data_IF_336376738464
#
_entry.id   IF_336376738464
#
_cell.length_a   1.000
_cell.length_b   1.000
_cell.length_c   1.000
_cell.angle_alpha   90.00
_cell.angle_beta   90.00
_cell.angle_gamma   90.00
#
_symmetry.space_group_name_H-M   'P 1'
#
loop_
_entity.id
_entity.type
_entity.pdbx_description
1 polymer ?
#
# COMPACT_ATOMS: atom_id res chain seq x y z
N UNK A 1 9.33 17.67 -5.19
CA UNK A 1 9.07 17.98 -3.31
C UNK A 1 9.19 19.11 -3.78
N UNK A 2 8.13 19.86 -1.90
CA UNK A 2 8.44 21.60 -2.22
C UNK A 2 9.12 21.72 -0.54
N UNK A 3 8.74 20.63 0.24
CA UNK A 3 9.50 20.41 1.46
C UNK A 3 9.24 18.82 2.27
N UNK A 4 10.05 18.96 3.10
CA UNK A 4 10.01 17.54 3.96
C UNK A 4 10.37 17.85 5.37
N UNK A 5 9.59 16.97 6.42
CA UNK A 5 9.76 17.51 7.38
C UNK A 5 9.50 15.86 8.13
N UNK A 6 10.28 15.67 8.98
CA UNK A 6 10.43 14.19 10.47
C UNK A 6 10.26 14.23 11.69
N UNK A 7 9.46 13.74 11.76
CA UNK A 7 9.38 13.81 13.72
C UNK A 7 9.66 11.99 13.63
N UNK A 8 10.63 12.03 15.38
CA UNK A 8 10.22 10.68 15.62
C UNK A 8 9.13 10.44 16.57
N UNK A 9 8.72 9.39 16.76
CA UNK A 9 7.46 9.19 17.92
C UNK A 9 8.19 9.35 19.46
N UNK A 10 7.97 9.73 20.86
CA UNK A 10 8.55 9.57 21.26
C UNK A 10 8.25 8.25 22.50
N UNK A 11 7.76 7.84 22.05
CA UNK A 11 6.92 5.98 22.17
C UNK A 11 6.82 5.32 21.54
N UNK A 12 6.60 4.16 21.46
CA UNK A 12 6.43 3.11 20.74
C UNK A 12 4.83 3.21 20.27
N UNK A 13 4.71 4.05 20.02
CA UNK A 13 2.81 4.26 19.81
C UNK A 13 2.67 3.40 18.01
N UNK A 14 2.95 3.16 17.14
CA UNK A 14 3.23 2.34 16.11
C UNK A 14 3.93 1.02 16.34
N UNK A 15 3.66 -0.28 16.31
CA UNK A 15 4.43 -1.34 16.40
C UNK A 15 3.76 -2.24 14.63
N UNK A 16 4.79 -2.69 14.01
CA UNK A 16 5.05 -3.72 12.40
C UNK A 16 3.50 -3.07 12.04
N UNK A 17 3.65 -1.29 11.94
CA UNK A 17 3.15 -0.83 10.98
C UNK A 17 1.12 -0.64 11.51
N UNK A 18 1.00 -0.99 12.58
CA UNK A 18 -0.30 -0.23 13.31
C UNK A 18 -0.07 0.28 14.60
N UNK A 19 -1.03 1.32 14.78
CA UNK A 19 -1.42 2.22 15.34
C UNK A 19 -1.90 1.61 16.89
N UNK A 20 -0.59 1.63 17.71
CA UNK A 20 -1.10 1.19 19.31
C UNK A 20 -1.83 2.34 19.84
N UNK A 21 -1.34 3.58 19.95
CA UNK A 21 -1.26 4.82 20.52
C UNK A 21 -1.83 5.91 18.99
N UNK A 22 -3.39 6.05 18.97
CA UNK A 22 -3.95 6.82 17.94
C UNK A 22 -3.33 8.49 18.56
N UNK A 23 -3.66 8.74 19.97
CA UNK A 23 -3.50 10.06 20.05
C UNK A 23 -1.72 10.28 19.89
N UNK A 24 -0.92 9.66 20.64
CA UNK A 24 0.31 9.80 20.44
C UNK A 24 1.04 10.22 18.50
N UNK A 25 0.21 9.32 17.83
CA UNK A 25 0.39 9.43 16.50
C UNK A 25 0.02 10.62 16.12
N UNK A 26 -1.27 11.00 16.59
CA UNK A 26 -1.92 12.42 15.92
C UNK A 26 -1.12 13.40 16.13
N UNK A 27 -0.44 13.58 17.83
CA UNK A 27 0.35 14.77 18.30
C UNK A 27 1.36 14.21 17.47
N UNK A 28 1.87 13.54 16.84
CA UNK A 28 3.17 13.55 15.68
C UNK A 28 3.13 13.59 14.63
N UNK A 29 1.77 14.21 14.28
CA UNK A 29 1.63 13.94 12.82
C UNK A 29 1.15 15.69 13.08
N UNK A 30 0.78 16.43 13.96
CA UNK A 30 0.06 17.71 14.20
C UNK A 30 2.01 18.47 14.35
N UNK A 31 2.76 17.66 14.97
CA UNK A 31 4.24 18.12 15.24
C UNK A 31 4.98 18.53 13.63
N UNK A 32 4.82 17.59 12.63
CA UNK A 32 5.60 17.31 11.19
C UNK A 32 4.25 18.80 10.24
N UNK A 33 2.97 18.60 10.32
CA UNK A 33 2.32 19.16 10.22
C UNK A 33 2.53 20.83 10.15
N UNK A 34 2.67 21.25 11.73
CA UNK A 34 3.02 22.68 11.99
C UNK A 34 4.67 22.98 11.38
N UNK A 35 5.76 22.08 11.06
CA UNK A 35 6.33 22.59 10.78
C UNK A 35 6.51 22.56 9.03
N UNK A 36 5.77 21.66 8.69
CA UNK A 36 5.81 22.04 6.97
C UNK A 36 4.93 23.40 7.06
N UNK A 37 3.92 23.61 7.55
CA UNK A 37 3.19 24.59 7.40
C UNK A 37 4.05 25.96 7.27
N UNK A 38 4.80 26.50 8.33
CA UNK A 38 5.66 26.77 8.64
C UNK A 38 6.55 27.12 7.72
N UNK A 39 7.36 26.01 6.92
CA UNK A 39 8.21 26.13 5.58
C UNK A 39 7.12 26.71 4.22
N UNK A 40 6.34 26.33 4.17
CA UNK A 40 5.50 26.46 2.87
C UNK A 40 4.70 27.69 2.90
N UNK A 41 4.16 28.14 4.23
CA UNK A 41 3.74 29.47 4.26
C UNK A 41 2.39 29.85 4.30
N UNK A 42 1.54 28.64 4.26
CA UNK A 42 -0.14 27.56 3.97
C UNK A 42 0.05 26.82 4.75
N UNK A 43 -1.38 26.79 5.06
CA UNK A 43 -2.33 25.96 6.16
C UNK A 43 -2.52 24.57 5.40
N UNK A 44 -2.13 23.23 5.33
CA UNK A 44 -2.48 21.95 5.26
C UNK A 44 -3.87 21.24 5.49
N UNK A 45 -4.39 20.77 4.68
CA UNK A 45 -6.03 20.79 4.97
C UNK A 45 -6.41 18.94 4.83
N UNK A 46 -5.46 18.91 3.62
CA UNK A 46 -5.47 17.04 3.01
C UNK A 46 -4.22 16.56 3.23
N UNK A 47 -4.54 15.37 2.71
CA UNK A 47 -2.81 14.29 3.32
C UNK A 47 -3.29 12.91 2.33
N UNK A 48 -2.03 12.74 1.58
CA UNK A 48 -2.16 10.80 1.39
C UNK A 48 -1.41 10.74 2.38
N UNK A 49 -2.01 9.22 2.58
CA UNK A 49 -1.56 8.16 3.22
C UNK A 49 -1.07 7.00 2.52
N UNK A 50 -0.02 6.35 3.43
CA UNK A 50 0.59 4.92 2.90
C UNK A 50 0.24 4.19 4.00
N UNK A 51 -0.15 3.15 4.01
CA UNK A 51 -0.50 1.86 4.47
C UNK A 51 0.21 0.61 4.08
N UNK A 52 1.21 0.11 5.42
CA UNK A 52 1.59 -1.22 5.51
C UNK A 52 1.44 -1.71 6.77
N UNK A 53 1.52 -3.22 6.78
CA UNK A 53 1.47 -3.99 7.81
C UNK A 53 1.15 -5.20 7.83
N UNK A 54 1.37 -5.98 8.96
CA UNK A 54 1.46 -7.24 9.11
C UNK A 54 0.28 -8.47 8.97
N UNK A 55 -0.72 -7.70 8.39
CA UNK A 55 -1.78 -7.52 8.01
C UNK A 55 -2.90 -7.72 6.95
N UNK A 56 -1.68 -7.74 6.24
CA UNK A 56 -2.07 -6.99 4.90
C UNK A 56 -1.76 -8.47 3.91
N UNK A 57 -3.69 -8.29 3.39
CA UNK A 57 -3.68 -9.87 2.52
C UNK A 57 -3.65 -9.53 1.07
N UNK A 58 -3.30 -10.22 0.44
CA UNK A 58 -3.35 -10.16 -1.36
C UNK A 58 -3.95 -11.40 -1.72
N UNK A 59 -4.47 -10.94 -2.65
CA UNK A 59 -5.68 -12.19 -3.64
C UNK A 59 -5.72 -11.75 -5.05
N UNK A 60 -5.10 -12.80 -5.81
CA UNK A 60 -5.58 -12.81 -7.31
C UNK A 60 -6.75 -12.83 -7.98
N UNK A 61 -7.55 -12.42 -8.31
CA UNK A 61 -8.77 -12.75 -8.71
C UNK A 61 -8.78 -12.57 -10.26
N UNK A 62 -10.00 -13.06 -11.02
CA UNK A 62 -10.17 -12.94 -12.96
C UNK A 62 -11.42 -12.50 -12.65
N UNK A 63 -11.57 -11.78 -13.64
CA UNK A 63 -13.17 -11.44 -13.49
C UNK A 63 -13.42 -10.71 -15.45
N UNK A 64 -14.36 -11.26 -15.91
CA UNK A 64 -14.91 -11.57 -17.15
C UNK A 64 -16.43 -10.44 -17.45
N UNK A 65 -16.19 -9.73 -18.29
CA UNK A 65 -17.45 -9.56 -18.64
C UNK A 65 -17.87 -9.77 -20.06
N UNK A 66 -19.06 -9.69 -20.54
CA UNK A 66 -19.13 -10.28 -22.18
C UNK A 66 -20.53 -9.25 -22.89
N UNK A 67 -20.52 -8.78 -24.05
CA UNK A 67 -21.04 -8.07 -24.23
C UNK A 67 -22.01 -9.11 -25.66
N UNK A 68 -23.10 -8.56 -25.79
CA UNK A 68 -24.32 -9.57 -26.61
C UNK A 68 -23.81 -9.02 -27.90
N UNK A 69 -22.96 -7.57 -28.55
CA UNK A 69 -22.53 -7.39 -29.74
C UNK A 69 -20.83 -6.88 -29.50
N UNK A 70 -20.64 -7.27 -30.55
CA UNK A 70 -19.00 -6.66 -30.53
C UNK A 70 -19.01 -5.28 -30.37
N UNK A 71 -18.37 -5.11 -29.38
CA UNK A 71 -18.53 -3.24 -28.84
C UNK A 71 -17.31 -2.66 -28.48
N UNK A 72 -17.33 -1.48 -28.92
CA UNK A 72 -15.51 -0.72 -28.28
C UNK A 72 -16.01 -0.27 -27.27
N UNK A 73 -14.70 -1.22 -26.78
CA UNK A 73 -14.35 -1.23 -25.14
C UNK A 73 -14.27 0.24 -25.10
N UNK A 74 -14.90 1.14 -23.80
CA UNK A 74 -14.35 2.73 -23.31
C UNK A 74 -13.60 2.38 -21.88
N UNK A 75 -13.65 3.56 -21.59
CA UNK A 75 -13.23 3.38 -19.71
C UNK A 75 -14.11 3.01 -19.02
N UNK A 76 -15.11 3.40 -19.30
CA UNK A 76 -16.60 2.85 -18.41
C UNK A 76 -16.35 1.46 -17.81
N UNK A 77 -16.09 0.77 -19.36
CA UNK A 77 -16.44 -0.52 -19.62
C UNK A 77 -14.96 -1.35 -19.04
N UNK A 78 -13.80 -0.94 -18.68
CA UNK A 78 -12.56 -1.00 -18.11
C UNK A 78 -12.71 -1.03 -16.63
N UNK A 79 -12.97 0.39 -16.20
CA UNK A 79 -13.24 0.82 -14.77
C UNK A 79 -14.20 -0.56 -14.35
N UNK A 80 -15.56 -0.89 -14.87
CA UNK A 80 -16.39 -1.88 -14.19
C UNK A 80 -16.03 -3.22 -14.34
N UNK A 81 -14.89 -3.60 -15.30
CA UNK A 81 -14.76 -4.76 -15.12
C UNK A 81 -13.88 -4.99 -14.11
N UNK A 82 -12.49 -3.85 -13.75
CA UNK A 82 -11.50 -4.12 -13.07
C UNK A 82 -12.78 -4.04 -11.47
N UNK A 83 -13.92 -3.22 -11.15
CA UNK A 83 -14.64 -3.38 -10.11
C UNK A 83 -15.08 -4.67 -10.10
N UNK A 84 -15.32 -5.27 -11.04
CA UNK A 84 -16.03 -6.86 -11.20
C UNK A 84 -14.61 -7.96 -10.10
N UNK A 85 -13.47 -7.44 -10.36
CA UNK A 85 -12.41 -8.37 -10.23
C UNK A 85 -12.02 -7.75 -8.84
N UNK A 86 -12.48 -6.77 -8.48
CA UNK A 86 -11.95 -6.68 -6.54
C UNK A 86 -13.27 -7.66 -5.97
N UNK A 87 -14.18 -7.17 -6.68
CA UNK A 87 -15.33 -7.94 -5.71
C UNK A 87 -15.12 -9.24 -5.72
N UNK A 88 -14.99 -10.21 -6.66
CA UNK A 88 -14.20 -11.64 -6.75
C UNK A 88 -13.27 -11.87 -5.95
N UNK A 89 -12.10 -10.80 -5.75
CA UNK A 89 -11.44 -10.85 -4.97
C UNK A 89 -11.78 -10.55 -3.46
N UNK A 90 -13.12 -10.34 -3.13
CA UNK A 90 -13.17 -10.01 -1.62
C UNK A 90 -13.94 -11.91 -1.48
N UNK A 91 -14.68 -12.20 -2.53
CA UNK A 91 -15.22 -13.26 -2.10
C UNK A 91 -14.35 -14.23 -2.17
N UNK A 92 -13.33 -14.01 -2.55
CA UNK A 92 -11.80 -15.33 -2.18
C UNK A 92 -11.39 -15.10 -1.41
N UNK A 93 -11.08 -13.83 -0.65
CA UNK A 93 -10.65 -13.63 0.60
C UNK A 93 -11.51 -14.10 1.96
N UNK A 94 -13.09 -13.83 1.43
CA UNK A 94 -13.86 -14.31 2.61
C UNK A 94 -14.14 -15.72 2.38
N UNK A 95 -13.97 -16.35 1.29
CA UNK A 95 -13.80 -18.21 1.50
C UNK A 95 -12.97 -18.57 2.21
N UNK A 96 -11.53 -17.52 2.47
CA UNK A 96 -10.18 -18.05 2.99
C UNK A 96 -10.42 -18.40 4.20
N UNK A 97 -11.30 -17.07 4.81
CA UNK A 97 -11.09 -17.01 6.21
C UNK A 97 -12.26 -17.78 6.89
N UNK A 98 -11.49 -18.40 7.79
CA UNK A 98 -12.38 -19.44 8.82
C UNK A 98 -13.42 -18.36 10.13
N UNK A 99 -13.37 -17.22 9.67
CA UNK A 99 -13.34 -16.32 11.03
C UNK A 99 -14.31 -14.53 10.15
N UNK A 100 -15.90 -15.40 10.25
CA UNK A 100 -16.57 -14.04 9.70
C UNK A 100 -16.37 -12.82 10.86
N UNK A 101 -15.67 -13.09 11.25
CA UNK A 101 -15.83 -10.98 12.30
C UNK A 101 -14.90 -10.11 11.99
N UNK A 102 -13.92 -10.75 11.01
CA UNK A 102 -13.13 -9.67 10.27
C UNK A 102 -13.58 -9.12 9.08
N UNK A 103 -13.98 -7.73 8.98
CA UNK A 103 -14.08 -7.19 7.81
C UNK A 103 -12.51 -6.24 7.42
N UNK A 104 -12.69 -6.16 6.04
CA UNK A 104 -11.42 -5.85 5.27
C UNK A 104 -11.76 -4.90 4.38
N UNK A 105 -11.09 -4.03 4.36
CA UNK A 105 -10.42 -2.95 3.09
C UNK A 105 -10.02 -2.84 2.06
N UNK A 106 -10.48 -3.03 0.90
CA UNK A 106 -9.29 -2.78 -0.26
C UNK A 106 -8.89 -1.54 -0.22
N UNK A 107 -7.14 -1.53 0.20
CA UNK A 107 -6.66 -0.57 -0.09
C UNK A 107 -6.06 -0.22 -1.10
N UNK A 108 -6.30 -0.83 -2.16
CA UNK A 108 -6.04 -0.82 -3.29
C UNK A 108 -5.60 -2.40 -4.04
N UNK A 109 -5.77 -1.78 -5.98
CA UNK A 109 -5.49 -3.07 -6.88
C UNK A 109 -4.46 -2.94 -7.73
N UNK A 110 -3.99 -3.88 -8.65
CA UNK A 110 -3.26 -3.71 -9.38
C UNK A 110 -3.26 -4.50 -10.48
N UNK A 111 -3.93 -4.09 -11.66
CA UNK A 111 -3.93 -4.85 -12.96
C UNK A 111 -2.94 -5.81 -13.55
N UNK A 112 -2.78 -7.12 -13.41
CA UNK A 112 -1.67 -7.70 -13.96
C UNK A 112 -1.74 -8.11 -15.32
N UNK A 113 -2.76 -7.97 -16.37
CA UNK A 113 -3.25 -8.18 -18.02
C UNK A 113 -4.49 -8.35 -17.89
N UNK A 114 -4.89 -7.75 -19.05
CA UNK A 114 -6.02 -7.73 -19.74
C UNK A 114 -6.36 -8.55 -20.92
N UNK A 115 -7.07 -9.02 -20.92
CA UNK A 115 -7.43 -9.96 -22.20
C UNK A 115 -8.69 -9.68 -23.05
N UNK A 116 -8.66 -9.58 -24.43
CA UNK A 116 -9.57 -8.75 -25.52
C UNK A 116 -9.78 -10.62 -26.25
N UNK A 117 -11.26 -10.47 -26.30
CA UNK A 117 -11.12 -12.09 -26.56
C UNK A 117 -10.51 -13.74 -26.64
N UNK A 118 -10.03 -13.23 -25.37
CA UNK A 118 -8.95 -14.92 -25.21
C UNK A 118 -7.46 -14.08 -25.20
N UNK A 119 -7.21 -13.15 -26.19
CA UNK A 119 -5.56 -12.52 -26.79
C UNK A 119 -5.17 -11.18 -25.16
N UNK A 120 -3.99 -11.51 -24.73
CA UNK A 120 -3.36 -10.63 -23.84
C UNK A 120 -3.10 -9.52 -24.30
N UNK A 121 -3.37 -8.58 -24.26
CA UNK A 121 -3.51 -7.33 -24.62
C UNK A 121 -3.08 -6.10 -23.15
N UNK A 122 -2.11 -5.42 -23.76
CA UNK A 122 -1.54 -3.98 -22.38
C UNK A 122 -2.65 -3.13 -21.90
N UNK A 123 -3.86 -2.69 -23.33
CA UNK A 123 -4.97 -1.65 -23.02
C UNK A 123 -6.05 -2.21 -23.73
N UNK A 124 -7.32 -2.28 -22.82
CA UNK A 124 -8.53 -2.40 -23.46
C UNK A 124 -9.15 -1.61 -24.29
N UNK A 125 -8.94 0.05 -23.99
CA UNK A 125 -9.80 0.76 -24.47
C UNK A 125 -9.72 1.33 -26.19
N UNK A 126 -10.45 1.46 -26.55
CA UNK A 126 -10.71 1.64 -27.67
C UNK A 126 -10.49 0.71 -28.83
N UNK A 127 -10.05 -0.98 -28.31
CA UNK A 127 -10.42 -2.15 -29.15
C UNK A 127 -12.19 -2.68 -29.07
N UNK A 128 -12.29 -3.38 -30.28
CA UNK A 128 -13.69 -3.78 -30.34
C UNK A 128 -13.40 -5.26 -29.94
N UNK A 129 -14.50 -5.66 -28.77
CA UNK A 129 -14.88 -7.27 -28.03
C UNK A 129 -16.10 -7.54 -27.72
N UNK A 130 -16.07 -8.91 -27.97
CA UNK A 130 -17.13 -9.74 -27.77
C UNK A 130 -16.94 -9.74 -25.91
N UNK A 131 -15.73 -10.63 -25.36
CA UNK A 131 -14.99 -10.71 -24.32
C UNK A 131 -14.12 -9.75 -23.80
N UNK A 132 -14.20 -8.50 -22.81
CA UNK A 132 -12.98 -9.01 -22.15
C UNK A 132 -12.83 -9.19 -20.42
N UNK A 133 -11.51 -9.66 -20.11
CA UNK A 133 -11.23 -10.19 -18.63
C UNK A 133 -9.83 -9.40 -18.53
N UNK A 134 -9.92 -9.61 -17.24
CA UNK A 134 -9.18 -8.59 -16.14
C UNK A 134 -8.50 -9.72 -15.19
N UNK A 135 -6.97 -9.94 -15.14
CA UNK A 135 -6.60 -10.48 -13.90
C UNK A 135 -5.92 -9.53 -13.10
N UNK A 136 -6.38 -9.35 -11.74
CA UNK A 136 -5.28 -8.35 -10.97
C UNK A 136 -5.16 -8.90 -9.76
N UNK A 137 -4.44 -8.34 -8.85
CA UNK A 137 -4.24 -8.61 -7.60
C UNK A 137 -4.49 -7.42 -6.78
N UNK A 138 -5.65 -7.48 -5.84
CA UNK A 138 -6.05 -6.93 -4.76
C UNK A 138 -5.69 -7.22 -3.55
N UNK A 139 -5.31 -6.12 -2.51
CA UNK A 139 -4.79 -6.29 -1.30
C UNK A 139 -5.44 -5.36 -0.48
N UNK A 140 -5.87 -6.08 0.94
CA UNK A 140 -7.08 -5.72 1.49
C UNK A 140 -6.15 -5.76 3.42
N UNK A 141 -6.34 -4.64 3.86
CA UNK A 141 -6.10 -4.48 5.33
C UNK A 141 -7.77 -4.53 6.20
N UNK A 142 -7.17 -5.28 7.78
CA UNK A 142 -8.62 -5.21 8.63
C UNK A 142 -8.82 -3.84 8.46
N UNK A 143 -10.63 -3.51 8.27
CA UNK A 143 -10.94 -1.97 8.89
C UNK A 143 -10.44 -1.79 9.94
N UNK A 144 -10.36 -2.22 10.94
CA UNK A 144 -9.39 -1.60 12.04
C UNK A 144 -8.32 -0.95 12.35
N UNK A 145 -7.29 -1.22 11.52
CA UNK A 145 -6.28 -0.72 11.29
C UNK A 145 -6.53 0.57 10.12
N UNK A 146 -7.55 0.00 8.65
CA UNK A 146 -8.13 2.03 8.36
C UNK A 146 -8.56 2.24 8.93
N UNK A 147 -9.42 2.06 9.97
CA UNK A 147 -9.75 3.08 11.03
C UNK A 147 -8.85 3.89 12.03
N UNK A 148 -7.97 3.22 12.33
CA UNK A 148 -7.03 3.74 13.33
C UNK A 148 -5.98 4.89 12.18
N UNK A 149 -5.51 4.65 11.43
CA UNK A 149 -5.49 5.40 10.55
C UNK A 149 -5.95 6.69 10.22
N UNK A 150 -7.38 6.41 9.56
CA UNK A 150 -8.18 7.59 9.41
C UNK A 150 -8.23 8.54 10.65
N UNK A 151 -8.51 7.98 12.03
CA UNK A 151 -8.50 8.50 13.23
C UNK A 151 -7.61 9.45 13.73
N UNK A 152 -6.60 9.01 13.82
CA UNK A 152 -5.33 9.82 13.91
C UNK A 152 -4.85 10.76 13.00
N UNK A 153 -4.96 10.87 11.53
CA UNK A 153 -5.06 11.50 10.70
C UNK A 153 -6.41 12.70 11.05
N UNK A 154 -7.22 12.15 11.18
CA UNK A 154 -8.57 13.46 11.65
C UNK A 154 -8.30 13.97 13.00
N UNK A 155 -7.89 13.66 14.09
CA UNK A 155 -7.08 13.81 15.20
C UNK A 155 -6.29 14.95 15.13
N UNK A 156 -5.60 14.91 14.14
CA UNK A 156 -4.60 16.10 13.60
C UNK A 156 -5.24 17.23 12.68
N UNK A 157 -6.65 17.13 12.66
CA UNK A 157 -7.04 18.47 11.79
C UNK A 157 -6.46 18.13 10.18
N UNK A 158 -6.97 16.70 10.11
CA UNK A 158 -6.69 16.43 8.30
C UNK A 158 -7.57 15.87 7.81
N UNK A 159 -7.66 15.39 6.58
CA UNK A 159 -8.55 14.69 5.43
C UNK A 159 -8.20 13.84 5.04
N UNK A 160 -8.11 12.71 5.06
CA UNK A 160 -7.40 11.90 4.13
C UNK A 160 -7.65 11.99 2.63
N UNK A 161 -6.98 12.09 1.59
CA UNK A 161 -7.40 12.96 0.19
C UNK A 161 -7.13 10.89 -0.26
N UNK A 162 -6.26 10.36 0.09
CA UNK A 162 -6.03 9.32 -0.58
C UNK A 162 -5.57 8.20 0.65
N UNK A 163 -5.58 6.89 -0.11
CA UNK A 163 -5.22 5.54 0.78
C UNK A 163 -4.32 5.30 0.00
N UNK A 164 -3.20 4.80 -0.05
CA UNK A 164 -2.24 3.42 -0.87
C UNK A 164 -1.73 2.73 0.04
N UNK A 165 -1.49 1.71 -0.71
CA UNK A 165 0.19 1.22 -0.04
C UNK A 165 1.40 1.71 -0.01
N UNK A 166 1.68 1.55 0.85
CA UNK A 166 3.71 1.79 1.30
C UNK A 166 4.62 1.40 -0.11
N UNK A 167 4.32 -0.04 -0.16
CA UNK A 167 5.05 -0.82 -1.30
C UNK A 167 4.71 -0.23 -2.94
N UNK A 168 3.97 0.60 -2.96
CA UNK A 168 3.29 1.46 -4.19
C UNK A 168 3.90 2.47 -4.33
N UNK A 169 3.63 3.14 -3.34
CA UNK A 169 4.35 4.79 -3.04
C UNK A 169 5.76 4.61 -3.36
N UNK A 170 6.49 3.21 -2.56
CA UNK A 170 7.84 3.59 -2.68
C UNK A 170 8.40 2.99 -3.78
N UNK A 171 7.56 2.29 -4.96
CA UNK A 171 8.11 1.93 -6.77
C UNK A 171 7.92 3.25 -6.88
N UNK A 172 6.67 4.13 -6.81
CA UNK A 172 6.37 5.27 -7.49
C UNK A 172 7.88 6.51 -7.63
N UNK A 173 8.18 6.37 -6.53
CA UNK A 173 9.50 6.64 -6.17
C UNK A 173 10.87 6.56 -5.76
N UNK A 174 10.93 5.45 -5.80
CA UNK A 174 12.34 4.78 -5.86
C UNK A 174 12.65 4.32 -7.77
N UNK A 175 11.41 3.87 -8.30
CA UNK A 175 12.12 3.31 -9.62
C UNK A 175 11.61 4.34 -10.67
N UNK A 176 12.98 4.64 -11.41
CA UNK A 176 12.77 6.11 -12.77
C UNK A 176 11.17 5.55 -13.29
N UNK A 177 10.49 6.17 -14.09
CA UNK A 177 9.65 5.63 -15.09
C UNK A 177 9.79 4.82 -16.07
N UNK A 178 11.67 5.33 -16.52
CA UNK A 178 11.58 4.04 -17.61
C UNK A 178 12.25 2.91 -17.43
N UNK A 179 12.46 2.56 -15.86
CA UNK A 179 13.16 1.14 -15.77
C UNK A 179 11.39 0.51 -15.11
N UNK A 180 10.01 0.92 -15.23
CA UNK A 180 9.10 0.50 -14.51
C UNK A 180 8.63 -0.75 -15.58
N UNK A 181 8.73 -0.54 -16.43
CA UNK A 181 8.21 -1.78 -17.55
C UNK A 181 9.34 -2.87 -17.29
N UNK A 182 10.48 -2.83 -16.65
CA UNK A 182 11.22 -4.03 -16.04
C UNK A 182 10.73 -4.88 -15.15
N UNK A 183 11.06 -6.51 -14.84
CA UNK A 183 10.74 -6.88 -14.04
C UNK A 183 11.59 -6.37 -13.53
N UNK A 184 11.08 -6.30 -11.93
CA UNK A 184 11.73 -6.04 -10.63
C UNK A 184 11.50 -6.13 -8.93
N UNK A 185 12.18 -6.25 -8.65
CA UNK A 185 11.72 -6.45 -7.15
C UNK A 185 12.61 -5.66 -6.42
N UNK A 186 11.14 -4.90 -5.98
CA UNK A 186 11.89 -3.53 -5.06
C UNK A 186 11.50 -4.37 -3.06
N UNK A 187 12.92 -4.44 -2.48
CA UNK A 187 12.85 -4.80 -0.89
C UNK A 187 13.23 -3.29 -0.17
N UNK A 188 11.96 -2.78 0.26
CA UNK A 188 11.90 -2.31 1.37
C UNK A 188 12.81 -2.41 2.93
N UNK A 189 13.53 -2.32 3.30
CA UNK A 189 13.91 -2.72 4.42
C UNK A 189 13.89 -1.22 5.80
N UNK A 190 13.03 -1.57 6.42
CA UNK A 190 12.76 -0.53 7.36
C UNK A 190 13.18 -1.04 8.78
N UNK A 191 12.81 -0.49 10.19
CA UNK A 191 12.99 -0.95 11.33
C UNK A 191 12.55 -1.93 11.80
N UNK A 192 11.12 -2.39 11.65
CA UNK A 192 10.45 -3.66 12.23
C UNK A 192 10.52 -4.60 11.30
N UNK A 193 10.06 -3.96 10.06
CA UNK A 193 9.47 -4.92 8.99
C UNK A 193 10.48 -4.71 7.55
N UNK A 194 10.44 -5.69 6.83
CA UNK A 194 10.92 -5.66 5.49
C UNK A 194 9.73 -6.05 4.30
N UNK A 195 9.61 -4.97 3.49
CA UNK A 195 8.15 -4.63 2.27
C UNK A 195 8.73 -5.26 1.05
N UNK A 196 8.13 -6.10 0.63
CA UNK A 196 8.99 -6.81 -1.31
C UNK A 196 7.39 -7.12 -1.80
N UNK A 197 7.90 -5.78 -3.39
CA UNK A 197 7.02 -5.39 -4.45
C UNK A 197 7.60 -6.37 -5.42
N UNK A 198 6.71 -6.90 -6.31
CA UNK A 198 7.71 -7.34 -7.72
C UNK A 198 6.53 -7.67 -8.82
N UNK A 199 7.54 -7.15 -9.67
CA UNK A 199 6.54 -6.33 -10.88
C UNK A 199 6.74 -7.11 -12.05
N UNK A 200 6.43 -7.32 -13.17
CA UNK A 200 5.90 -7.84 -14.40
C UNK A 200 5.26 -7.10 -15.14
N UNK A 201 6.27 -6.80 -16.69
CA UNK A 201 6.03 -5.96 -17.99
C UNK A 201 5.35 -4.67 -17.18
N UNK A 202 5.73 -4.10 -15.92
CA UNK A 202 4.89 -2.32 -15.33
C UNK A 202 4.06 -3.31 -14.16
N UNK A 203 3.40 -4.04 -14.36
CA UNK A 203 2.44 -4.14 -13.44
C UNK A 203 2.84 -5.12 -12.16
N UNK A 204 2.48 -4.74 -11.16
CA UNK A 204 3.15 -5.14 -9.70
C UNK A 204 2.23 -7.09 -9.72
N UNK A 205 2.34 -7.73 -9.36
CA UNK A 205 2.28 -9.21 -9.34
C UNK A 205 1.94 -9.93 -7.80
N UNK A 206 3.10 -9.47 -7.13
CA UNK A 206 3.31 -9.38 -5.78
C UNK A 206 3.51 -8.70 -5.00
N UNK A 207 2.84 -8.77 -3.60
CA UNK A 207 3.22 -8.15 -2.21
C UNK A 207 3.84 -9.61 -1.72
N UNK A 208 4.63 -8.89 -0.78
CA UNK A 208 5.18 -9.67 0.85
C UNK A 208 5.84 -8.87 1.87
N UNK A 209 5.50 -9.06 2.78
CA UNK A 209 5.95 -8.15 4.16
C UNK A 209 6.62 -9.39 5.11
N UNK A 210 7.86 -9.11 5.19
CA UNK A 210 8.81 -9.98 6.52
C UNK A 210 8.54 -9.17 7.82
N UNK A 211 8.41 -9.69 9.08
CA UNK A 211 8.61 -9.11 10.31
C UNK A 211 9.98 -8.88 10.40
N UNK A 212 10.54 -8.73 9.82
CA UNK A 212 12.04 -8.78 10.61
C UNK A 212 12.82 -7.79 9.77
N UNK A 213 13.88 -6.41 9.90
CA UNK A 213 14.42 -5.80 9.74
C UNK A 213 15.27 -5.05 10.54
N UNK A 214 16.24 -3.85 10.43
CA UNK A 214 17.21 -3.63 11.04
C UNK A 214 16.94 -3.41 12.66
N UNK A 215 15.85 -3.59 13.19
CA UNK A 215 15.71 -3.91 14.79
C UNK A 215 16.45 -5.14 15.05
N UNK A 216 16.30 -6.34 14.66
CA UNK A 216 16.86 -7.38 14.82
C UNK A 216 18.41 -7.35 14.95
N UNK A 217 18.80 -7.06 13.77
CA UNK A 217 20.38 -6.37 13.67
C UNK A 217 20.71 -5.69 15.09
N UNK A 218 19.68 -4.76 15.53
CA UNK A 218 20.12 -3.65 16.94
C UNK A 218 20.50 -4.50 17.87
N UNK A 219 19.11 -5.42 18.04
CA UNK A 219 18.60 -6.15 19.26
C UNK A 219 20.28 -7.13 19.63
N UNK A 220 20.30 -7.57 17.88
CA UNK A 220 21.73 -8.75 18.04
C UNK A 220 23.17 -8.50 18.80
N UNK A 221 23.49 -6.64 17.75
CA UNK A 221 24.74 -6.32 18.40
C UNK A 221 24.26 -5.66 20.15
N UNK A 222 23.30 -5.29 20.67
CA UNK A 222 23.18 -5.03 21.76
C UNK A 222 22.95 -6.05 22.90
N UNK A 223 23.10 -7.39 22.74
CA UNK A 223 22.92 -8.54 23.08
C UNK A 223 24.34 -8.89 23.00
N UNK A 224 24.89 -8.56 21.78
CA UNK A 224 26.27 -9.30 21.77
C UNK A 224 27.74 -8.50 22.80
N UNK A 225 26.86 -7.47 22.74
CA UNK A 225 28.04 -6.05 23.27
C UNK A 225 27.57 -6.22 24.61
N UNK A 226 26.58 -6.49 25.31
CA UNK A 226 25.93 -5.81 26.25
C UNK A 226 26.07 -4.73 26.30
N UNK A 227 25.49 -4.13 25.47
CA UNK A 227 25.00 -2.55 25.35
C UNK A 227 23.66 -2.09 25.67
N UNK A 228 23.07 -0.96 25.93
CA UNK A 228 21.46 -0.65 25.71
C UNK A 228 21.35 -0.22 24.61
N UNK A 229 19.71 -0.42 24.02
CA UNK A 229 19.47 -0.40 22.71
C UNK A 229 19.55 0.98 21.99
N UNK A 230 19.42 2.05 23.17
CA UNK A 230 19.44 3.36 22.49
C UNK A 230 21.27 3.77 22.23
N UNK A 231 22.16 2.97 22.79
CA UNK A 231 23.40 3.24 22.25
C UNK A 231 24.35 2.43 21.75
N UNK A 232 22.97 1.40 20.78
CA UNK A 232 23.54 0.85 19.89
C UNK A 232 23.19 1.84 18.46
N UNK A 233 24.47 1.82 17.01
CA UNK A 233 23.89 2.67 16.03
C UNK A 233 22.59 2.24 15.23
N UNK A 234 22.28 3.45 15.23
CA UNK A 234 20.43 3.15 14.49
C UNK A 234 20.93 2.74 12.82
N UNK A 235 20.33 1.33 12.51
CA UNK A 235 20.39 1.35 11.11
C UNK A 235 20.35 2.61 10.06
N UNK A 236 19.31 4.09 10.64
CA UNK A 236 19.59 5.44 10.12
C UNK A 236 20.41 5.44 10.27
N UNK A 237 21.95 5.72 10.78
CA UNK A 237 22.54 6.33 11.13
C UNK A 237 23.98 5.52 10.37
N UNK A 238 23.69 4.97 9.18
CA UNK A 238 24.29 4.36 8.54
C UNK A 238 24.01 4.51 7.41
#
# INVERSE_FOLDING_TARGET
>A
MVAQESVEHETRAMLDGQIHDIQAVADTIIQVKQKLEQLIGRKLTDVCIAAAGRVLKTVVACAEMHFNYETVVTNEHVYSLDMLGVEKAYDLLRQEQQNDDIHFYCVGYSVIRYYQNDYPITNLEGHKANTIRTELIATFLPDEVVDGLYAAVEKAGLYVANLTLEPIAAMNVAIPEKFRLLNIALVDVGAGTSDISITNDGSIIAYGMIPSAGDEITEALARHYLCLLYTSPSPRDA
#
